data_IF_407752441468
#
_entry.id   IF_407752441468
#
_cell.length_a   1.000
_cell.length_b   1.000
_cell.length_c   1.000
_cell.angle_alpha   90.00
_cell.angle_beta   90.00
_cell.angle_gamma   90.00
#
_symmetry.space_group_name_H-M   'P 1'
#
loop_
_entity.id
_entity.type
_entity.pdbx_description
1 polymer ?
#
# COMPACT_ATOMS: atom_id res chain seq x y z
N UNK A 1 2.32 -41.59 -27.96
CA UNK A 1 2.09 -39.86 -27.97
C UNK A 1 1.13 -39.80 -26.83
N UNK A 2 2.06 -39.23 -25.83
CA UNK A 2 1.28 -38.44 -25.14
C UNK A 2 0.17 -37.31 -25.29
N UNK A 3 -0.84 -37.41 -24.80
CA UNK A 3 -1.98 -36.42 -25.04
C UNK A 3 -1.86 -34.85 -24.04
N UNK A 4 -1.35 -33.86 -24.73
CA UNK A 4 -0.90 -32.50 -24.38
C UNK A 4 -2.22 -32.12 -23.89
N UNK A 5 -2.91 -32.41 -22.32
CA UNK A 5 -4.20 -31.66 -22.02
C UNK A 5 -3.95 -30.05 -21.75
N UNK A 6 -4.21 -29.38 -22.82
CA UNK A 6 -4.37 -27.60 -22.44
C UNK A 6 -5.25 -27.51 -21.72
N UNK A 7 -5.79 -27.38 -20.35
CA UNK A 7 -6.67 -26.38 -19.69
C UNK A 7 -6.55 -25.13 -19.76
N UNK A 8 -7.07 -24.50 -20.67
CA UNK A 8 -7.87 -23.70 -20.96
C UNK A 8 -8.84 -23.12 -19.77
N UNK A 9 -7.76 -22.67 -18.43
CA UNK A 9 -8.75 -22.38 -17.49
C UNK A 9 -9.26 -21.07 -18.02
N UNK A 10 -10.72 -20.57 -18.19
CA UNK A 10 -11.58 -19.57 -18.20
C UNK A 10 -11.97 -18.95 -17.10
N UNK A 11 -10.22 -17.62 -17.23
CA UNK A 11 -10.97 -16.41 -15.84
C UNK A 11 -12.07 -16.03 -16.18
N UNK A 12 -12.80 -16.16 -15.11
CA UNK A 12 -14.35 -15.87 -14.82
C UNK A 12 -13.82 -14.07 -15.19
N UNK A 13 -13.70 -13.10 -16.32
CA UNK A 13 -13.65 -12.03 -15.33
C UNK A 13 -15.28 -11.26 -15.16
N UNK A 14 -15.42 -11.25 -14.16
CA UNK A 14 -16.22 -10.48 -13.27
C UNK A 14 -15.88 -8.90 -13.62
N UNK A 15 -16.50 -8.78 -14.77
CA UNK A 15 -17.26 -7.41 -15.23
C UNK A 15 -17.67 -6.57 -14.00
N UNK A 16 -16.36 -5.61 -13.00
CA UNK A 16 -16.78 -4.67 -12.68
C UNK A 16 -16.98 -3.58 -13.60
N UNK A 17 -18.28 -3.26 -13.20
CA UNK A 17 -18.90 -2.12 -13.72
C UNK A 17 -17.98 -0.85 -13.30
N UNK A 18 -17.25 -0.15 -13.81
CA UNK A 18 -17.00 1.17 -13.08
C UNK A 18 -17.76 2.20 -13.96
N UNK A 19 -17.92 2.52 -12.26
CA UNK A 19 -19.37 3.76 -12.54
C UNK A 19 -17.90 4.79 -13.19
N UNK A 20 -18.38 5.22 -14.47
CA UNK A 20 -17.51 6.05 -15.03
C UNK A 20 -17.87 7.50 -14.83
N UNK A 21 -17.28 8.46 -13.42
CA UNK A 21 -17.71 9.56 -12.87
C UNK A 21 -17.11 10.45 -13.41
N UNK A 22 -18.13 11.16 -14.29
CA UNK A 22 -17.96 12.05 -15.01
C UNK A 22 -16.44 13.26 -14.04
N UNK A 23 -15.54 13.29 -15.16
CA UNK A 23 -14.11 14.25 -14.91
C UNK A 23 -14.53 15.49 -14.77
N UNK A 24 -16.03 16.03 -14.01
CA UNK A 24 -17.01 17.49 -13.49
C UNK A 24 -15.68 17.16 -12.23
N UNK A 25 -15.05 17.64 -11.71
CA UNK A 25 -14.60 18.16 -10.95
C UNK A 25 -15.41 18.12 -9.51
N UNK A 26 -14.52 17.85 -8.34
CA UNK A 26 -15.35 17.64 -6.91
C UNK A 26 -16.40 18.47 -7.06
N UNK A 27 -17.83 17.72 -6.76
CA UNK A 27 -18.83 18.13 -6.07
C UNK A 27 -18.64 18.92 -4.23
N UNK A 28 -18.92 20.54 -4.95
CA UNK A 28 -19.23 21.03 -3.14
C UNK A 28 -19.96 20.75 -2.66
N UNK A 29 -19.14 20.51 -1.25
CA UNK A 29 -19.84 19.70 -0.28
C UNK A 29 -20.19 18.21 -0.13
N UNK A 30 -19.83 17.70 -1.20
CA UNK A 30 -20.13 16.34 -0.91
C UNK A 30 -18.92 15.64 -0.76
N UNK A 31 -19.18 14.31 -0.51
CA UNK A 31 -18.14 13.07 -0.08
C UNK A 31 -18.19 12.40 -1.60
N UNK A 32 -16.90 11.89 -2.43
CA UNK A 32 -16.82 11.52 -3.36
C UNK A 32 -15.98 10.28 -3.50
N UNK A 33 -16.56 9.21 -3.25
CA UNK A 33 -15.92 7.94 -2.49
C UNK A 33 -15.43 7.24 -4.64
N UNK A 34 -14.18 6.89 -4.59
CA UNK A 34 -13.19 6.20 -5.85
C UNK A 34 -12.82 4.78 -5.41
N UNK A 35 -12.94 3.98 -6.18
CA UNK A 35 -12.28 3.11 -6.13
C UNK A 35 -12.17 1.78 -7.22
N UNK A 36 -11.28 1.05 -6.93
CA UNK A 36 -11.00 -0.72 -7.98
C UNK A 36 -10.39 -1.34 -7.18
N UNK A 37 -11.33 -2.54 -7.16
CA UNK A 37 -11.20 -3.90 -6.61
C UNK A 37 -10.43 -5.30 -7.69
N UNK A 38 -9.49 -5.91 -7.59
CA UNK A 38 -9.49 -7.00 -8.44
C UNK A 38 -9.10 -8.08 -8.08
N UNK A 39 -8.77 -9.11 -8.83
CA UNK A 39 -7.75 -10.62 -8.69
C UNK A 39 -7.34 -10.97 -9.59
N UNK A 40 -5.57 -10.71 -9.37
CA UNK A 40 -4.84 -11.22 -10.32
C UNK A 40 -4.29 -12.71 -10.21
N UNK A 41 -4.47 -13.88 -11.13
CA UNK A 41 -4.07 -14.88 -11.19
C UNK A 41 -2.68 -15.10 -11.78
N UNK A 42 -2.09 -15.82 -12.03
CA UNK A 42 -0.76 -16.15 -12.93
C UNK A 42 0.13 -17.32 -12.42
N UNK A 43 -0.15 -18.42 -13.63
CA UNK A 43 0.39 -19.74 -13.72
C UNK A 43 1.68 -19.87 -14.41
N UNK A 44 3.23 -20.15 -13.88
CA UNK A 44 3.89 -20.44 -14.75
C UNK A 44 4.24 -21.95 -14.67
N UNK A 45 3.98 -22.69 -15.79
CA UNK A 45 4.34 -24.12 -16.01
C UNK A 45 5.44 -24.28 -17.39
N UNK A 46 6.79 -25.13 -16.53
CA UNK A 46 7.95 -25.55 -17.23
C UNK A 46 7.92 -26.47 -17.42
N UNK A 47 8.43 -27.45 -18.23
CA UNK A 47 8.59 -28.54 -19.00
C UNK A 47 9.80 -29.06 -19.47
N UNK A 48 11.09 -29.54 -19.40
CA UNK A 48 12.42 -29.98 -19.80
C UNK A 48 12.91 -28.76 -20.06
N UNK A 49 13.60 -27.49 -18.97
CA UNK A 49 13.85 -26.16 -18.91
C UNK A 49 15.50 -26.44 -18.42
N UNK A 50 16.31 -26.21 -19.34
CA UNK A 50 17.48 -26.09 -18.97
C UNK A 50 18.49 -25.46 -18.07
N UNK A 51 17.67 -24.12 -18.75
CA UNK A 51 18.45 -22.93 -17.67
C UNK A 51 17.88 -22.39 -16.37
N UNK A 52 17.17 -23.20 -16.06
CA UNK A 52 16.79 -23.14 -14.39
C UNK A 52 15.19 -22.47 -14.16
N UNK A 53 14.55 -22.71 -13.53
CA UNK A 53 13.21 -22.09 -13.29
C UNK A 53 12.46 -23.46 -12.21
N UNK A 54 11.52 -22.98 -12.21
CA UNK A 54 10.14 -24.02 -11.49
C UNK A 54 8.59 -23.53 -11.63
N UNK A 55 7.72 -24.54 -11.35
CA UNK A 55 6.16 -24.05 -11.88
C UNK A 55 6.11 -23.15 -10.12
N UNK A 56 4.91 -22.73 -10.69
CA UNK A 56 4.79 -21.56 -9.68
C UNK A 56 3.17 -21.30 -10.02
N UNK A 57 2.35 -20.92 -9.08
CA UNK A 57 0.83 -20.46 -9.13
C UNK A 57 0.70 -19.30 -8.22
N UNK A 58 0.23 -18.45 -8.10
CA UNK A 58 0.35 -17.20 -7.63
C UNK A 58 -1.14 -16.35 -7.50
N UNK A 59 -0.93 -15.86 -6.22
CA UNK A 59 -2.46 -14.48 -7.15
C UNK A 59 -2.63 -13.87 -6.00
N UNK A 60 -2.98 -12.60 -6.17
CA UNK A 60 -3.52 -11.73 -4.86
C UNK A 60 -4.57 -10.79 -5.21
N UNK A 61 -5.35 -10.16 -4.66
CA UNK A 61 -6.30 -9.55 -4.18
C UNK A 61 -6.42 -8.24 -3.63
N UNK A 62 -6.81 -7.22 -4.44
CA UNK A 62 -6.29 -5.75 -3.83
C UNK A 62 -7.56 -4.67 -4.36
N UNK A 63 -7.46 -4.06 -3.50
CA UNK A 63 -8.55 -2.60 -3.30
C UNK A 63 -7.83 -1.21 -3.23
N UNK A 64 -7.86 -0.07 -4.15
CA UNK A 64 -7.60 1.02 -4.21
C UNK A 64 -8.81 1.84 -3.67
N UNK A 65 -8.80 2.46 -2.86
CA UNK A 65 -9.85 3.42 -2.82
C UNK A 65 -9.45 5.22 -1.97
N UNK A 66 -10.29 5.89 -3.10
CA UNK A 66 -9.85 7.49 -2.55
C UNK A 66 -11.55 7.75 -2.35
N UNK A 67 -11.32 8.48 -0.95
CA UNK A 67 -12.39 9.37 -0.59
C UNK A 67 -12.25 11.17 -0.06
N UNK A 68 -12.72 11.65 -1.16
CA UNK A 68 -12.61 12.89 -1.32
C UNK A 68 -13.67 13.98 -0.69
N UNK A 69 -13.53 14.89 -0.04
CA UNK A 69 -14.22 16.14 0.28
C UNK A 69 -13.62 17.48 0.00
N UNK A 70 -14.77 18.29 -1.08
CA UNK A 70 -14.43 19.73 -0.79
C UNK A 70 -15.52 20.79 -0.31
N UNK A 71 -14.94 21.67 0.34
CA UNK A 71 -15.81 22.64 1.09
C UNK A 71 -15.23 23.66 1.21
N UNK A 72 -15.89 24.69 0.07
CA UNK A 72 -15.16 25.98 0.04
C UNK A 72 -13.88 25.77 -0.51
N UNK A 73 -12.48 26.61 1.29
CA UNK A 73 -11.31 26.62 0.74
C UNK A 73 -10.56 25.23 1.23
N UNK A 74 -11.43 23.94 1.64
CA UNK A 74 -10.69 22.87 2.24
C UNK A 74 -11.34 21.83 1.53
N UNK A 75 -9.89 21.49 1.23
CA UNK A 75 -9.75 20.08 0.35
C UNK A 75 -9.31 18.74 1.15
N UNK A 76 -10.40 17.65 1.39
CA UNK A 76 -9.70 16.82 2.34
C UNK A 76 -9.50 15.35 1.38
N UNK A 77 -8.43 14.46 1.40
CA UNK A 77 -8.58 13.40 0.28
C UNK A 77 -7.85 11.97 1.71
N UNK A 78 -8.90 11.02 1.44
CA UNK A 78 -7.96 9.99 2.22
C UNK A 78 -8.17 8.57 0.94
N UNK A 79 -6.66 8.23 1.06
CA UNK A 79 -6.22 7.21 -0.16
C UNK A 79 -6.11 5.55 1.07
N UNK A 80 -6.78 4.94 0.77
CA UNK A 80 -6.26 3.26 1.07
C UNK A 80 -6.21 2.40 0.22
N UNK A 81 -5.33 1.92 0.63
CA UNK A 81 -4.32 0.40 -0.12
C UNK A 81 -4.47 -0.95 0.17
N UNK A 82 -5.31 -1.63 -0.07
CA UNK A 82 -5.00 -3.43 0.35
C UNK A 82 -4.56 -3.79 -0.60
N UNK A 83 -3.41 -4.90 -0.13
CA UNK A 83 -3.29 -5.82 -1.25
C UNK A 83 -2.61 -7.11 -0.62
N UNK A 84 -3.70 -7.83 -0.60
CA UNK A 84 -3.02 -9.47 -0.26
C UNK A 84 -2.17 -10.43 -1.33
N UNK A 85 -1.64 -11.44 -1.31
CA UNK A 85 -1.07 -12.30 -2.01
C UNK A 85 -0.70 -13.36 -1.82
N UNK A 86 -0.78 -14.19 -2.23
CA UNK A 86 -0.17 -15.79 -1.99
C UNK A 86 0.52 -16.11 -3.61
N UNK A 87 1.28 -17.38 -3.32
CA UNK A 87 2.68 -17.75 -4.56
C UNK A 87 3.00 -19.28 -3.83
N UNK A 88 2.82 -20.22 -4.95
CA UNK A 88 3.40 -21.74 -4.27
C UNK A 88 4.38 -21.64 -5.28
N UNK A 89 5.41 -22.49 -5.40
CA UNK A 89 6.60 -22.90 -5.99
C UNK A 89 6.77 -24.58 -5.34
N UNK A 90 7.29 -25.33 -5.99
CA UNK A 90 7.69 -26.51 -5.80
C UNK A 90 8.79 -27.00 -4.36
N UNK A 91 9.32 -25.60 -4.72
CA UNK A 91 10.88 -25.45 -3.67
C UNK A 91 10.34 -25.01 -2.70
N UNK A 92 9.69 -23.80 -2.80
CA UNK A 92 9.67 -23.03 -0.94
C UNK A 92 7.98 -23.49 -0.57
N UNK A 93 7.15 -23.97 -1.36
CA UNK A 93 5.63 -24.32 -1.19
C UNK A 93 4.94 -22.74 -0.93
N UNK A 94 4.13 -22.41 -0.64
CA UNK A 94 3.10 -21.54 0.14
C UNK A 94 3.37 -20.63 0.59
N UNK A 95 3.73 -19.39 -0.16
CA UNK A 95 4.52 -18.35 0.72
C UNK A 95 3.64 -17.13 0.63
N UNK A 96 3.95 -16.19 1.13
CA UNK A 96 3.29 -14.58 0.84
C UNK A 96 4.13 -13.98 -0.22
N UNK A 97 3.36 -13.44 -0.93
CA UNK A 97 3.87 -12.77 -2.42
C UNK A 97 3.70 -11.32 -2.13
N UNK A 98 2.91 -10.42 -1.67
CA UNK A 98 2.60 -9.09 -1.59
C UNK A 98 1.39 -8.96 0.00
N UNK A 99 1.92 -8.15 0.58
CA UNK A 99 0.78 -7.86 1.81
C UNK A 99 1.06 -6.47 2.73
N UNK A 100 0.38 -5.90 2.17
CA UNK A 100 0.12 -4.26 2.26
C UNK A 100 -1.52 -3.64 3.02
N UNK A 101 -1.11 -2.90 3.88
CA UNK A 101 -2.12 -1.77 4.47
C UNK A 101 -1.68 -0.58 4.19
N UNK A 102 -2.22 0.49 3.65
CA UNK A 102 -1.48 1.51 2.85
C UNK A 102 -2.92 2.35 3.47
N UNK A 103 -3.07 3.62 4.19
CA UNK A 103 -4.10 4.91 4.31
C UNK A 103 -3.16 5.77 4.48
N UNK A 104 -3.79 7.11 3.81
CA UNK A 104 -2.85 8.27 3.93
C UNK A 104 -4.34 9.09 3.75
N UNK A 105 -3.95 10.12 4.43
CA UNK A 105 -4.63 11.77 4.48
C UNK A 105 -4.20 12.33 4.52
N UNK A 106 -4.77 13.33 3.65
CA UNK A 106 -4.25 15.11 3.94
C UNK A 106 -5.66 16.30 3.84
N UNK A 107 -5.13 17.10 4.36
CA UNK A 107 -6.21 18.19 4.59
C UNK A 107 -5.45 19.53 3.80
N UNK A 108 -5.94 20.04 2.78
CA UNK A 108 -5.68 21.26 2.81
C UNK A 108 -6.15 22.25 2.57
N UNK A 109 -6.03 23.49 2.94
CA UNK A 109 -6.49 24.63 2.83
C UNK A 109 -5.73 25.49 1.97
N UNK A 110 -7.15 26.29 1.00
CA UNK A 110 -6.03 27.09 -0.23
C UNK A 110 -6.99 28.74 0.03
N UNK A 111 -6.76 29.64 -0.27
CA UNK A 111 -7.28 30.80 -0.19
C UNK A 111 -7.59 31.34 -1.82
N UNK A 112 -6.51 30.65 -3.11
CA UNK A 112 -6.29 31.48 -3.93
C UNK A 112 -6.13 30.62 -4.77
N UNK A 113 -6.84 28.64 -4.96
CA UNK A 113 -6.27 27.61 -5.75
C UNK A 113 -4.56 27.52 -6.45
N UNK A 114 -3.98 28.48 -5.66
CA UNK A 114 -2.59 28.49 -6.21
C UNK A 114 -1.26 27.63 -5.05
N UNK A 115 -1.97 28.57 -3.90
CA UNK A 115 -1.14 27.86 -2.77
C UNK A 115 -2.31 27.33 -1.61
N UNK A 116 -1.42 26.01 -1.44
CA UNK A 116 -2.35 25.13 -0.29
C UNK A 116 -1.37 24.96 1.06
N UNK A 117 -2.13 25.50 1.92
CA UNK A 117 -1.44 24.63 3.49
C UNK A 117 -1.86 23.24 3.59
N UNK A 118 -1.23 22.42 3.97
CA UNK A 118 -1.51 21.19 3.77
C UNK A 118 -0.96 20.24 5.21
N UNK A 119 -1.93 19.42 5.73
CA UNK A 119 -1.58 18.73 6.92
C UNK A 119 -1.63 17.30 6.13
N UNK A 120 -0.92 16.44 6.63
CA UNK A 120 -0.68 15.19 5.45
C UNK A 120 -0.20 13.98 6.46
N UNK A 121 -0.51 12.80 6.62
CA UNK A 121 -0.35 11.49 7.40
C UNK A 121 -1.22 10.57 6.51
N UNK A 122 0.23 9.65 7.00
CA UNK A 122 0.03 8.42 6.37
C UNK A 122 0.49 6.94 7.46
N UNK A 123 -0.12 6.39 7.28
CA UNK A 123 0.05 4.64 8.23
C UNK A 123 0.13 3.42 6.97
N UNK A 124 0.86 2.44 6.69
CA UNK A 124 1.65 1.76 6.28
C UNK A 124 1.95 0.10 6.81
N UNK A 125 1.41 -0.82 6.73
CA UNK A 125 1.30 -1.82 7.53
C UNK A 125 1.04 -2.98 6.85
N UNK A 126 0.86 -4.53 7.07
CA UNK A 126 0.60 -5.61 7.02
C UNK A 126 -0.37 -6.34 7.46
N UNK A 127 -1.07 -7.33 6.67
CA UNK A 127 -2.05 -8.28 7.19
C UNK A 127 -1.51 -8.94 8.03
N UNK A 128 -0.64 -10.10 7.86
CA UNK A 128 -0.01 -11.10 7.95
C UNK A 128 1.42 -11.72 8.51
N UNK A 129 1.38 -12.36 8.89
CA UNK A 129 2.99 -12.96 9.25
C UNK A 129 3.88 -13.46 7.88
N UNK A 130 5.19 -12.85 8.26
CA UNK A 130 6.57 -13.18 7.24
C UNK A 130 7.37 -13.89 7.44
N UNK A 131 7.83 -14.92 7.18
CA UNK A 131 9.18 -15.69 7.50
C UNK A 131 9.86 -15.33 6.05
N UNK A 132 11.42 -15.37 6.42
CA UNK A 132 12.31 -15.74 5.83
C UNK A 132 12.45 -17.36 5.16
N UNK A 133 11.93 -17.25 4.23
CA UNK A 133 11.88 -18.57 3.63
C UNK A 133 13.59 -19.11 2.76
N UNK A 134 13.56 -20.10 2.87
CA UNK A 134 12.72 -21.62 3.46
C UNK A 134 12.67 -21.65 4.39
N UNK A 135 13.05 -20.82 5.75
CA UNK A 135 12.88 -20.84 7.24
C UNK A 135 11.13 -20.20 7.07
N UNK A 136 10.99 -21.21 7.91
CA UNK A 136 9.16 -21.18 8.35
C UNK A 136 9.25 -20.85 10.02
N UNK A 137 10.22 -20.44 10.85
CA UNK A 137 10.10 -21.26 12.74
C UNK A 137 10.60 -19.54 12.91
N UNK A 138 11.25 -18.26 12.12
CA UNK A 138 11.68 -17.05 12.65
C UNK A 138 10.61 -16.23 11.73
N UNK A 139 9.87 -15.26 12.30
CA UNK A 139 8.76 -14.57 11.66
C UNK A 139 9.86 -13.83 11.38
N UNK A 140 9.95 -12.63 10.35
CA UNK A 140 10.58 -11.50 10.45
C UNK A 140 9.30 -10.18 10.17
N UNK A 141 8.06 -10.75 10.38
CA UNK A 141 7.24 -9.32 10.36
C UNK A 141 5.65 -9.89 11.04
N UNK A 142 4.86 -9.18 11.38
CA UNK A 142 3.60 -9.64 11.64
C UNK A 142 2.63 -8.42 11.46
N UNK A 143 1.50 -8.60 11.64
CA UNK A 143 0.38 -7.51 11.67
C UNK A 143 0.64 -6.44 12.37
N UNK A 144 0.70 -5.42 12.49
CA UNK A 144 1.77 -3.62 13.20
C UNK A 144 3.28 -3.90 13.23
N UNK A 145 3.40 -5.14 13.23
CA UNK A 145 4.91 -5.34 12.99
C UNK A 145 5.77 -5.40 11.81
N UNK A 146 6.32 -4.79 11.10
CA UNK A 146 6.23 -3.12 11.33
C UNK A 146 4.78 -2.03 10.84
N UNK A 147 4.62 -1.49 12.10
CA UNK A 147 3.38 -0.15 11.22
C UNK A 147 4.16 1.15 11.38
N UNK A 148 4.48 1.48 10.06
CA UNK A 148 5.10 3.26 10.00
C UNK A 148 4.32 3.97 9.29
N UNK A 149 4.25 5.23 10.19
CA UNK A 149 3.15 6.59 10.09
C UNK A 149 4.23 7.64 10.31
N UNK A 150 3.80 8.54 8.82
CA UNK A 150 4.44 9.86 8.82
C UNK A 150 3.14 10.82 9.04
N UNK A 151 3.84 11.85 9.72
CA UNK A 151 2.71 13.49 9.76
C UNK A 151 3.73 14.53 9.39
N UNK A 152 2.90 15.30 8.35
CA UNK A 152 3.83 16.28 8.05
C UNK A 152 3.21 17.68 7.86
N UNK A 153 3.47 18.84 8.14
CA UNK A 153 3.09 20.05 7.68
C UNK A 153 3.71 20.60 6.37
N UNK A 154 3.47 20.73 5.65
CA UNK A 154 3.62 21.39 4.13
C UNK A 154 2.97 22.75 3.34
N UNK A 155 3.29 22.99 2.67
CA UNK A 155 2.25 24.02 1.43
C UNK A 155 3.31 23.29 0.52
N UNK A 156 2.11 23.55 -0.62
CA UNK A 156 1.86 23.30 -1.65
C UNK A 156 1.66 24.31 -3.16
N UNK A 157 2.91 24.84 -3.56
CA UNK A 157 2.55 25.81 -5.05
C UNK A 157 2.03 24.72 -5.76
N UNK A 158 1.07 25.11 -6.60
CA UNK A 158 0.15 24.53 -7.88
C UNK A 158 -0.07 25.57 -8.73
N UNK A 159 0.84 26.77 -9.35
CA UNK A 159 0.33 28.03 -10.45
C UNK A 159 -0.36 27.36 -11.54
N UNK A 160 -0.30 25.69 -11.80
CA UNK A 160 -1.29 25.41 -13.01
C UNK A 160 -1.30 24.21 -12.44
N UNK A 161 -2.51 23.09 -13.49
CA UNK A 161 -2.89 22.34 -13.45
C UNK A 161 -2.28 20.44 -13.25
N UNK A 162 -0.61 20.89 -14.15
CA UNK A 162 0.09 20.07 -14.76
C UNK A 162 1.25 20.21 -13.97
N UNK A 163 1.28 21.31 -12.96
CA UNK A 163 2.68 21.48 -11.83
C UNK A 163 2.26 21.44 -10.54
N UNK A 164 3.23 21.16 -9.85
CA UNK A 164 2.96 21.17 -8.60
C UNK A 164 4.34 20.86 -7.74
N UNK A 165 4.72 22.08 -6.88
CA UNK A 165 5.78 22.06 -6.22
C UNK A 165 5.28 21.60 -4.50
N UNK A 166 5.54 20.72 -3.90
CA UNK A 166 5.07 20.43 -2.31
C UNK A 166 6.15 20.68 -1.61
N UNK A 167 6.38 21.66 -0.38
CA UNK A 167 7.45 21.76 0.51
C UNK A 167 7.16 21.98 1.97
N UNK A 168 7.46 20.78 2.87
CA UNK A 168 7.29 19.82 4.24
C UNK A 168 8.71 20.29 5.06
N UNK A 169 8.82 21.47 5.55
CA UNK A 169 9.49 21.69 6.57
C UNK A 169 9.39 20.88 8.16
N UNK A 170 8.18 20.53 8.16
CA UNK A 170 7.92 19.73 9.39
C UNK A 170 7.89 18.26 8.62
N UNK A 171 8.34 17.43 9.14
CA UNK A 171 7.91 15.98 9.16
C UNK A 171 8.05 15.06 10.42
N UNK A 172 7.39 14.20 10.93
CA UNK A 172 7.80 13.64 11.98
C UNK A 172 7.58 11.62 11.46
N UNK A 173 8.54 11.17 11.15
CA UNK A 173 8.26 9.43 10.94
C UNK A 173 8.30 8.61 12.37
N UNK A 174 7.30 7.92 12.63
CA UNK A 174 7.33 6.69 13.82
C UNK A 174 7.27 5.41 13.04
N UNK A 175 7.65 4.39 13.82
CA UNK A 175 7.83 3.15 13.54
C UNK A 175 7.25 2.04 14.68
N UNK A 176 6.08 1.62 14.53
CA UNK A 176 5.54 0.66 15.74
C UNK A 176 5.71 -0.74 15.19
N UNK A 177 6.00 -1.43 16.53
CA UNK A 177 6.66 -2.73 16.23
C UNK A 177 5.17 -3.40 17.61
N UNK A 178 4.24 -4.29 17.08
CA UNK A 178 3.24 -4.43 17.79
C UNK A 178 3.56 -6.19 18.57
N UNK A 179 4.44 -6.55 18.15
CA UNK A 179 4.85 -7.67 18.20
C UNK A 179 6.01 -8.49 18.92
N UNK A 180 5.63 -8.81 20.41
CA UNK A 180 7.00 -9.30 21.62
C UNK A 180 7.83 -9.90 21.09
N UNK A 181 7.90 -10.64 20.27
CA UNK A 181 9.06 -11.44 19.46
C UNK A 181 10.03 -10.46 18.46
N UNK A 182 9.38 -9.67 17.49
CA UNK A 182 10.12 -9.17 16.72
C UNK A 182 10.40 -7.43 18.09
N UNK A 183 9.75 -7.34 18.59
CA UNK A 183 10.58 -5.88 19.62
C UNK A 183 11.65 -6.37 20.39
N UNK A 184 11.71 -7.44 20.92
CA UNK A 184 12.47 -7.93 21.68
C UNK A 184 13.62 -8.06 21.16
N UNK A 185 13.80 -8.59 19.66
CA UNK A 185 14.92 -8.30 18.84
C UNK A 185 15.37 -7.18 18.75
N UNK A 186 14.80 -5.80 18.82
CA UNK A 186 14.80 -4.81 17.93
C UNK A 186 15.01 -4.37 16.84
N UNK A 187 13.80 -5.11 16.10
CA UNK A 187 13.71 -5.31 14.88
C UNK A 187 12.93 -3.96 14.41
N UNK A 188 13.15 -3.58 13.27
CA UNK A 188 12.88 -2.41 12.53
C UNK A 188 13.60 -1.13 13.08
N UNK A 189 14.49 -1.13 14.00
CA UNK A 189 15.13 -0.38 14.86
C UNK A 189 14.70 0.17 15.85
N UNK A 190 13.52 -0.15 16.52
CA UNK A 190 12.68 -0.22 17.50
C UNK A 190 13.71 -0.76 19.15
N UNK A 191 13.43 0.34 20.11
CA UNK A 191 14.49 -0.08 21.54
C UNK A 191 13.79 -1.53 22.15
N UNK A 192 14.27 -2.50 21.97
CA UNK A 192 13.82 -3.51 22.84
C UNK A 192 12.99 -3.28 24.18
N UNK A 193 11.92 -3.60 24.56
CA UNK A 193 10.91 -3.28 25.27
C UNK A 193 10.00 -1.61 25.24
N UNK A 194 10.44 -1.01 24.31
CA UNK A 194 9.58 0.51 23.64
C UNK A 194 9.52 -0.20 22.23
N UNK A 195 8.12 -0.49 21.93
CA UNK A 195 6.76 -0.90 20.98
C UNK A 195 6.76 0.52 20.00
N UNK A 196 7.76 1.17 20.16
CA UNK A 196 7.69 2.48 19.30
C UNK A 196 8.95 3.34 19.21
N UNK A 197 9.25 3.99 17.80
CA UNK A 197 10.67 4.89 18.00
C UNK A 197 10.14 5.70 17.11
N UNK A 198 10.04 7.36 17.11
CA UNK A 198 9.76 8.46 17.20
C UNK A 198 11.43 8.65 16.38
N UNK A 199 11.31 9.31 15.11
CA UNK A 199 12.23 9.90 14.36
C UNK A 199 11.41 11.25 13.79
N UNK A 200 11.96 12.36 14.40
CA UNK A 200 11.49 13.92 14.09
C UNK A 200 12.58 14.04 12.78
N UNK A 201 12.66 14.67 11.94
CA UNK A 201 13.07 15.16 10.68
C UNK A 201 13.13 16.63 10.85
N UNK A 202 13.60 17.64 11.72
CA UNK A 202 13.72 19.04 11.09
C UNK A 202 14.53 19.51 10.40
N UNK A 203 13.85 19.73 9.14
CA UNK A 203 14.93 20.34 7.89
C UNK A 203 15.08 21.61 8.63
N UNK A 204 16.17 21.82 8.93
CA UNK A 204 16.72 23.11 9.08
C UNK A 204 17.45 23.58 7.99
N UNK A 205 16.70 24.22 7.44
CA UNK A 205 17.56 25.17 6.19
C UNK A 205 18.45 26.11 6.52
#
# INVERSE_FOLDING_TARGET
MKRIYIVMLFAALATITYAQTDDKGYQEGAWVLKGVTGLNMSQTAMANWSAGGENSIAGNAYLNASLTHKKGNWLWVTNMVLDYGLSKTKSQGMRKSSDKIGLSTQLGYSTDNVWFYKLMGDLNTQFAKGYDYPDKEHQISNFFAPAYSNIALGMEWRPKSNYSLLLSPVSTKMTFVTDDYLSDLGAFGVDPVSYTHLRAHETVL
#
